data_IF_380688143411
#
_entry.id   IF_380688143411
#
_cell.length_a   1.000
_cell.length_b   1.000
_cell.length_c   1.000
_cell.angle_alpha   90.00
_cell.angle_beta   90.00
_cell.angle_gamma   90.00
#
_symmetry.space_group_name_H-M   'P 1'
#
loop_
_entity.id
_entity.type
_entity.pdbx_description
1 polymer ?
#
# COMPACT_ATOMS: atom_id res chain seq x y z
N UNK A 1 50.32 52.16 -19.84
CA UNK A 1 49.05 51.97 -18.57
C UNK A 1 48.19 50.25 -19.80
N UNK A 2 48.47 49.49 -18.98
CA UNK A 2 48.40 48.15 -19.27
C UNK A 2 46.71 47.90 -18.52
N UNK A 3 45.57 47.93 -19.16
CA UNK A 3 44.05 47.45 -18.54
C UNK A 3 43.92 45.79 -18.24
N UNK A 4 44.06 45.38 -17.49
CA UNK A 4 44.32 43.50 -17.21
C UNK A 4 42.35 43.28 -16.53
N UNK A 5 41.60 43.11 -18.00
CA UNK A 5 39.92 42.23 -17.86
C UNK A 5 40.26 41.46 -17.09
N UNK A 6 39.57 41.40 -15.75
CA UNK A 6 39.56 40.25 -15.10
C UNK A 6 37.83 39.78 -15.98
N UNK A 7 38.37 38.48 -16.50
CA UNK A 7 36.87 37.98 -16.91
C UNK A 7 36.71 36.78 -15.53
N UNK A 8 35.42 36.88 -15.22
CA UNK A 8 35.00 36.11 -13.75
C UNK A 8 33.75 35.28 -14.97
N UNK A 9 34.66 33.88 -14.21
CA UNK A 9 33.72 32.89 -15.27
C UNK A 9 32.72 32.59 -14.11
N UNK A 10 31.06 33.35 -14.24
CA UNK A 10 30.23 32.63 -13.49
C UNK A 10 30.14 31.09 -13.71
N UNK A 11 30.27 30.28 -12.68
CA UNK A 11 30.03 28.63 -13.12
C UNK A 11 28.41 28.80 -12.32
N UNK A 12 27.63 28.96 -13.77
CA UNK A 12 26.79 28.52 -12.98
C UNK A 12 25.99 26.97 -12.40
N UNK A 13 25.58 26.81 -11.62
CA UNK A 13 25.63 25.30 -10.80
C UNK A 13 24.17 25.12 -11.29
N UNK A 14 24.23 24.25 -12.16
CA UNK A 14 22.45 23.58 -12.90
C UNK A 14 22.26 22.44 -11.63
N UNK A 15 21.61 23.46 -10.24
CA UNK A 15 21.05 22.04 -9.80
C UNK A 15 19.62 21.96 -10.66
N UNK A 16 20.08 20.95 -11.14
CA UNK A 16 18.72 20.00 -11.61
C UNK A 16 17.91 19.69 -10.36
N UNK A 17 16.68 19.90 -10.45
CA UNK A 17 15.58 19.59 -9.56
C UNK A 17 15.25 18.08 -10.21
N UNK A 18 15.58 17.46 -9.57
CA UNK A 18 15.02 15.76 -9.94
C UNK A 18 13.81 15.68 -9.59
N UNK A 19 13.08 15.94 -10.15
CA UNK A 19 11.37 15.95 -10.19
C UNK A 19 11.71 14.21 -10.14
N UNK A 20 10.61 13.75 -8.46
CA UNK A 20 10.31 12.23 -8.94
C UNK A 20 9.53 11.87 -10.06
N UNK A 21 9.51 10.70 -10.75
CA UNK A 21 8.40 10.57 -11.58
C UNK A 21 7.90 10.15 -11.01
N UNK A 22 6.49 9.96 -11.48
CA UNK A 22 5.09 9.58 -11.21
C UNK A 22 4.85 8.40 -12.10
N UNK A 23 4.64 7.24 -11.31
CA UNK A 23 4.21 5.94 -12.03
C UNK A 23 2.74 5.76 -11.39
N UNK A 24 2.36 4.99 -12.90
CA UNK A 24 0.75 3.85 -12.28
C UNK A 24 1.19 3.03 -11.76
N UNK A 25 0.43 2.07 -10.48
CA UNK A 25 0.79 0.62 -10.21
C UNK A 25 -0.13 -0.14 -11.48
N UNK A 26 0.96 -0.90 -11.98
CA UNK A 26 0.64 -2.05 -12.89
C UNK A 26 -0.55 -3.25 -12.18
N UNK A 27 -1.31 -3.72 -13.12
CA UNK A 27 -2.14 -4.58 -12.92
C UNK A 27 -1.66 -5.99 -12.59
N UNK A 28 -0.59 -6.13 -12.86
CA UNK A 28 0.24 -7.61 -12.51
C UNK A 28 0.69 -7.54 -11.15
N UNK A 29 0.69 -6.26 -10.26
CA UNK A 29 0.77 -6.25 -8.88
C UNK A 29 -0.31 -6.96 -8.19
N UNK A 30 -0.20 -6.90 -6.98
CA UNK A 30 -0.75 -7.77 -5.74
C UNK A 30 -0.88 -7.04 -4.76
N UNK A 31 -2.02 -6.93 -4.37
CA UNK A 31 -2.51 -6.45 -2.80
C UNK A 31 -3.09 -7.44 -2.41
N UNK A 32 -2.43 -8.26 -1.42
CA UNK A 32 -2.73 -9.24 -0.80
C UNK A 32 -3.07 -9.47 0.91
N UNK A 33 -3.34 -10.37 1.16
CA UNK A 33 -3.79 -10.72 2.91
C UNK A 33 -3.68 -12.02 3.67
N UNK A 34 -2.80 -12.10 4.42
CA UNK A 34 -3.36 -13.32 5.47
C UNK A 34 -3.74 -13.36 6.40
N UNK A 35 -4.93 -14.31 6.66
CA UNK A 35 -5.28 -14.59 8.17
C UNK A 35 -5.35 -15.70 8.89
N UNK A 36 -4.85 -15.52 10.18
CA UNK A 36 -4.77 -17.31 10.63
C UNK A 36 -6.52 -17.89 11.24
N UNK A 37 -6.89 -19.23 10.74
CA UNK A 37 -8.11 -19.41 11.15
C UNK A 37 -8.03 -20.97 12.05
N UNK A 38 -8.79 -20.53 13.16
CA UNK A 38 -8.25 -21.58 14.18
C UNK A 38 -7.00 -22.47 14.53
N UNK A 39 -6.39 -21.11 14.48
CA UNK A 39 -4.71 -21.00 14.71
C UNK A 39 -3.78 -22.13 14.12
N UNK A 40 -4.54 -22.68 13.01
CA UNK A 40 -3.93 -23.88 12.69
C UNK A 40 -3.88 -24.05 10.93
N UNK A 41 -5.11 -22.88 10.65
CA UNK A 41 -4.85 -23.12 8.75
C UNK A 41 -4.26 -21.19 8.83
N UNK A 42 -3.86 -21.29 7.13
CA UNK A 42 -3.53 -19.36 7.03
C UNK A 42 -5.05 -19.60 5.85
N UNK A 43 -5.95 -18.61 5.89
CA UNK A 43 -6.48 -18.62 4.68
C UNK A 43 -5.98 -16.82 4.32
N UNK A 44 -5.48 -16.52 2.71
CA UNK A 44 -4.92 -16.24 1.90
C UNK A 44 -6.40 -15.47 0.92
N UNK A 45 -6.39 -14.32 0.88
CA UNK A 45 -7.27 -13.15 0.35
C UNK A 45 -6.21 -12.30 -0.53
N UNK A 46 -6.92 -11.78 -1.82
CA UNK A 46 -6.52 -10.50 -2.30
C UNK A 46 -7.79 -9.50 -3.17
N UNK A 47 -7.43 -8.36 -3.12
CA UNK A 47 -8.11 -7.60 -3.58
C UNK A 47 -7.64 -7.53 -5.45
N UNK A 48 -9.07 -8.02 -6.66
CA UNK A 48 -8.42 -7.95 -7.49
C UNK A 48 -8.77 -6.33 -8.33
N UNK A 49 -9.49 -5.97 -8.08
CA UNK A 49 -9.34 -4.85 -8.42
C UNK A 49 -8.68 -3.32 -7.68
N UNK A 50 -7.30 -2.73 -7.90
CA UNK A 50 -6.81 -1.85 -7.23
C UNK A 50 -6.52 -0.79 -8.54
N UNK A 51 -6.24 0.94 -7.99
CA UNK A 51 -5.18 1.21 -8.27
C UNK A 51 -4.13 2.14 -7.60
N UNK A 52 -3.04 3.04 -8.32
CA UNK A 52 -2.40 3.33 -7.54
C UNK A 52 -1.12 4.42 -7.91
N UNK A 53 -0.31 5.14 -7.30
CA UNK A 53 0.44 5.91 -7.84
C UNK A 53 1.99 5.40 -6.94
N UNK A 54 2.75 6.15 -7.36
CA UNK A 54 4.33 5.73 -6.99
C UNK A 54 4.78 6.47 -7.49
N UNK A 55 5.31 7.84 -6.42
CA UNK A 55 6.70 8.76 -7.50
C UNK A 55 7.88 8.13 -6.43
N UNK A 56 8.84 8.22 -7.50
CA UNK A 56 10.23 7.79 -7.54
C UNK A 56 11.43 8.05 -8.37
N UNK A 57 12.37 8.38 -7.66
CA UNK A 57 13.52 9.25 -8.38
C UNK A 57 14.89 8.20 -7.77
N UNK A 58 15.29 7.38 -8.68
CA UNK A 58 16.61 7.67 -8.01
C UNK A 58 17.48 6.44 -6.99
N UNK A 59 16.27 5.40 -6.85
CA UNK A 59 16.36 4.40 -5.55
C UNK A 59 15.74 5.03 -4.58
N UNK A 60 15.08 6.68 -4.38
CA UNK A 60 13.99 7.43 -3.42
C UNK A 60 12.40 7.01 -3.73
N UNK A 61 11.97 6.36 -3.20
CA UNK A 61 9.95 6.41 -2.98
C UNK A 61 10.17 7.92 -1.95
N UNK A 62 9.20 8.66 -2.76
CA UNK A 62 8.80 9.91 -2.29
C UNK A 62 7.43 9.84 -1.89
N UNK A 63 6.40 8.95 -2.60
CA UNK A 63 4.90 9.05 -2.54
C UNK A 63 4.67 7.36 -3.04
N UNK A 64 4.19 7.14 -2.38
CA UNK A 64 2.87 5.85 -2.73
C UNK A 64 1.45 6.25 -2.44
N UNK A 65 0.43 5.82 -3.12
CA UNK A 65 -0.96 6.14 -2.61
C UNK A 65 -1.72 5.15 -3.29
N UNK A 66 -2.53 4.41 -3.09
CA UNK A 66 -3.59 3.09 -3.55
C UNK A 66 -4.96 3.29 -3.17
N UNK A 67 -5.60 2.62 -4.25
CA UNK A 67 -7.10 2.00 -3.34
C UNK A 67 -7.32 0.95 -4.03
N UNK A 68 -8.41 0.04 -3.06
CA UNK A 68 -8.69 -1.11 -3.49
C UNK A 68 -9.89 -1.17 -3.84
N UNK A 69 -11.12 -1.56 -4.49
CA UNK A 69 -12.43 -2.02 -4.47
C UNK A 69 -12.22 -3.00 -3.66
N UNK A 70 -13.63 -2.61 -2.78
CA UNK A 70 -13.44 -3.65 -1.43
C UNK A 70 -14.85 -4.83 -1.96
N UNK A 71 -15.67 -4.94 -2.63
CA UNK A 71 -16.05 -6.43 -3.90
C UNK A 71 -15.02 -6.78 -4.26
N UNK A 72 -13.88 -6.92 -4.88
CA UNK A 72 -13.04 -7.77 -5.65
C UNK A 72 -12.21 -8.67 -4.36
N UNK A 73 -12.55 -8.26 -3.38
CA UNK A 73 -12.31 -9.61 -2.49
C UNK A 73 -12.21 -10.44 -2.87
N UNK A 74 -11.54 -11.83 -3.16
CA UNK A 74 -11.07 -13.40 -3.44
C UNK A 74 -10.53 -13.86 -2.34
N UNK A 75 -10.97 -14.55 -1.38
CA UNK A 75 -10.18 -15.86 -0.25
C UNK A 75 -10.23 -17.04 -1.16
N UNK A 76 -10.20 -17.59 -2.93
CA UNK A 76 -10.87 -18.86 -3.02
C UNK A 76 -12.20 -19.53 -2.93
N UNK A 77 -13.31 -18.77 -1.89
CA UNK A 77 -14.20 -19.10 -1.28
C UNK A 77 -15.52 -18.59 -1.24
N UNK A 78 -16.18 -18.45 -2.46
CA UNK A 78 -17.64 -17.71 -2.51
C UNK A 78 -18.80 -17.35 -1.65
N UNK A 79 -18.78 -18.30 -0.63
CA UNK A 79 -19.37 -18.35 0.48
C UNK A 79 -18.77 -16.93 1.50
N UNK A 80 -17.79 -17.40 1.99
CA UNK A 80 -16.85 -16.46 2.73
C UNK A 80 -16.61 -15.21 2.33
N UNK A 81 -16.53 -14.86 0.85
CA UNK A 81 -16.14 -13.71 0.07
C UNK A 81 -16.98 -12.83 0.20
N UNK A 82 -18.81 -13.51 0.00
CA UNK A 82 -20.07 -12.69 0.16
C UNK A 82 -20.09 -12.20 1.54
N UNK A 83 -19.57 -13.49 2.62
CA UNK A 83 -19.87 -13.07 3.87
C UNK A 83 -18.60 -11.60 4.36
N UNK A 84 -17.46 -11.68 3.78
CA UNK A 84 -16.58 -10.86 3.77
C UNK A 84 -16.97 -9.01 3.26
N UNK A 85 -18.25 -9.32 2.23
CA UNK A 85 -18.88 -7.75 1.58
C UNK A 85 -20.01 -7.76 2.25
N UNK A 86 -20.11 -8.28 3.20
CA UNK A 86 -21.42 -8.24 4.09
C UNK A 86 -21.68 -6.80 5.07
N UNK A 87 -22.43 -6.28 5.17
CA UNK A 87 -22.23 -5.40 6.12
C UNK A 87 -21.70 -5.11 7.28
N UNK A 88 -22.16 -6.21 8.23
CA UNK A 88 -21.36 -6.91 9.33
C UNK A 88 -19.93 -6.86 9.33
N UNK A 89 -18.72 -7.02 7.88
CA UNK A 89 -17.59 -6.93 7.70
C UNK A 89 -17.11 -5.58 7.27
N UNK A 90 -16.97 -5.87 5.82
CA UNK A 90 -16.25 -4.32 5.31
C UNK A 90 -17.25 -3.96 4.47
N UNK A 91 -18.51 -4.06 5.17
CA UNK A 91 -19.78 -3.16 4.23
C UNK A 91 -19.83 -3.13 3.08
N UNK A 92 -19.25 -3.34 1.88
CA UNK A 92 -18.89 -2.78 0.66
C UNK A 92 -19.91 -2.00 -0.05
N UNK A 93 -21.64 -2.58 0.49
CA UNK A 93 -22.25 -1.10 -0.58
C UNK A 93 -21.98 0.00 0.18
N UNK A 94 -21.90 0.15 1.33
CA UNK A 94 -21.13 1.60 1.80
C UNK A 94 -19.61 1.87 2.09
N UNK A 95 -19.35 1.22 2.05
CA UNK A 95 -17.92 1.23 1.95
C UNK A 95 -17.23 0.54 0.76
N UNK A 96 -17.53 1.18 -0.69
CA UNK A 96 -16.81 0.48 -1.50
C UNK A 96 -15.16 0.92 -1.89
N UNK A 97 -14.43 1.52 -1.55
CA UNK A 97 -13.37 1.54 -1.84
C UNK A 97 -12.05 1.33 -0.13
N UNK A 98 -11.47 0.97 -0.03
CA UNK A 98 -10.16 1.21 0.70
C UNK A 98 -9.49 2.28 0.37
N UNK A 99 -8.64 2.40 0.83
CA UNK A 99 -7.35 3.74 0.41
C UNK A 99 -6.45 3.78 1.45
N UNK A 100 -5.02 3.77 0.53
CA UNK A 100 -3.82 4.12 1.82
C UNK A 100 -2.75 5.55 1.03
N UNK A 101 -2.35 6.18 1.68
CA UNK A 101 -1.79 7.22 1.52
C UNK A 101 -0.51 7.16 2.30
N UNK A 102 1.14 6.98 2.01
CA UNK A 102 2.07 7.04 2.71
C UNK A 102 2.28 8.31 3.24
N UNK A 103 2.79 8.72 4.02
CA UNK A 103 3.22 10.17 4.60
C UNK A 103 4.89 9.75 5.04
N UNK A 104 5.66 9.19 4.95
CA UNK A 104 6.87 8.86 4.73
C UNK A 104 7.45 7.07 4.58
N UNK A 105 8.57 7.23 4.18
CA UNK A 105 9.49 6.08 3.62
C UNK A 105 10.98 6.45 4.30
N UNK A 106 11.07 5.52 5.75
CA UNK A 106 12.15 5.77 6.23
C UNK A 106 12.23 4.11 7.31
N UNK A 107 13.51 3.94 7.37
CA UNK A 107 14.21 2.90 7.51
C UNK A 107 13.78 1.63 7.29
N UNK A 108 13.65 1.74 5.87
CA UNK A 108 12.76 0.80 4.97
C UNK A 108 11.58 0.13 5.59
N UNK A 109 10.73 1.28 5.90
CA UNK A 109 9.47 1.33 6.67
C UNK A 109 8.54 2.07 5.45
N UNK A 110 7.24 1.75 5.02
CA UNK A 110 6.59 2.45 4.56
C UNK A 110 5.52 2.92 5.62
N UNK A 111 5.12 3.85 5.92
CA UNK A 111 4.86 4.78 6.88
C UNK A 111 3.25 5.50 6.03
N UNK A 112 1.77 5.12 6.91
CA UNK A 112 1.15 5.92 5.97
C UNK A 112 -0.44 5.39 7.02
N UNK A 113 -1.32 5.94 6.16
CA UNK A 113 -2.73 6.01 6.65
C UNK A 113 -3.64 5.29 5.62
N UNK A 114 -4.01 3.81 6.02
CA UNK A 114 -5.03 3.83 5.63
C UNK A 114 -6.06 3.44 6.06
N UNK A 115 -7.32 3.77 5.20
CA UNK A 115 -8.94 4.24 5.14
C UNK A 115 -9.27 2.88 5.21
N UNK A 116 -10.47 2.73 5.89
CA UNK A 116 -10.99 1.03 5.78
C UNK A 116 -12.51 1.80 7.05
N UNK A 117 -13.28 1.73 6.15
CA UNK A 117 -15.05 1.51 6.46
C UNK A 117 -15.37 3.09 6.92
N UNK A 118 -14.09 3.93 5.91
CA UNK A 118 -14.27 5.34 6.23
C UNK A 118 -13.36 6.19 7.48
N UNK A 119 -12.46 4.91 8.45
CA UNK A 119 -11.73 5.68 9.64
C UNK A 119 -10.46 5.58 8.65
N UNK A 120 -9.92 6.29 9.62
CA UNK A 120 -8.14 6.38 9.48
C UNK A 120 -7.67 5.70 10.34
N UNK A 121 -6.26 5.44 9.41
CA UNK A 121 -5.43 4.19 10.64
C UNK A 121 -4.13 4.06 10.51
N UNK A 122 -3.23 4.34 11.30
CA UNK A 122 -1.94 4.62 10.91
C UNK A 122 -1.49 3.22 10.79
N UNK A 123 -0.48 2.64 9.97
CA UNK A 123 0.40 1.71 9.20
C UNK A 123 1.47 1.69 9.17
N UNK A 124 2.37 0.64 9.10
CA UNK A 124 3.48 0.81 8.63
C UNK A 124 4.08 -0.84 8.05
N UNK A 125 4.33 -0.78 7.24
CA UNK A 125 5.25 -1.91 6.22
C UNK A 125 6.26 -2.03 5.98
N UNK A 126 6.93 -3.51 6.55
CA UNK A 126 8.13 -3.33 6.17
C UNK A 126 8.85 -3.48 4.41
N UNK A 127 9.32 -2.56 4.16
CA UNK A 127 9.44 -2.41 2.22
C UNK A 127 10.52 -2.78 1.82
N UNK A 128 10.65 -3.53 0.71
CA UNK A 128 12.16 -3.69 -0.43
C UNK A 128 11.54 -2.74 -1.34
N UNK A 129 12.64 -2.19 -1.85
CA UNK A 129 12.50 -1.53 -3.27
C UNK A 129 13.53 -1.70 -3.93
N UNK A 130 13.22 -2.27 -5.32
CA UNK A 130 14.02 -2.44 -6.63
C UNK A 130 13.46 -1.69 -7.76
N UNK A 131 14.22 -2.00 -8.64
CA UNK A 131 13.94 -1.27 -10.13
C UNK A 131 14.05 -2.50 -10.66
N UNK A 132 13.20 -1.99 -12.08
CA UNK A 132 13.12 -3.10 -13.00
C UNK A 132 13.01 -1.90 -14.25
N UNK A 133 13.78 -2.17 -14.91
CA UNK A 133 14.06 -1.49 -16.06
C UNK A 133 13.80 0.53 -16.25
N UNK A 134 14.37 0.80 -15.09
CA UNK A 134 14.22 2.15 -14.56
C UNK A 134 12.66 2.37 -14.11
N UNK A 135 12.09 0.95 -13.53
CA UNK A 135 10.64 1.37 -12.79
C UNK A 135 10.85 0.96 -11.46
N UNK A 136 10.29 1.43 -10.71
CA UNK A 136 10.09 0.92 -8.81
C UNK A 136 9.28 -0.44 -9.14
N UNK A 137 9.95 -1.20 -8.24
CA UNK A 137 9.09 -2.70 -8.14
C UNK A 137 9.08 -2.75 -6.41
N UNK A 138 7.86 -2.41 -5.24
CA UNK A 138 7.65 -2.34 -4.48
C UNK A 138 7.04 -4.07 -3.71
N UNK A 139 8.07 -4.31 -2.86
CA UNK A 139 7.74 -5.80 -1.64
C UNK A 139 7.78 -5.16 -0.59
N UNK A 140 6.52 -4.75 0.09
CA UNK A 140 5.77 -4.43 1.28
C UNK A 140 4.63 -5.52 2.38
N UNK A 141 5.46 -5.62 3.78
CA UNK A 141 4.52 -6.35 4.69
C UNK A 141 3.91 -5.66 5.73
N UNK A 142 2.79 -5.76 6.52
CA UNK A 142 2.92 -5.27 7.94
C UNK A 142 1.96 -6.02 8.57
N UNK A 143 1.50 -6.07 9.71
CA UNK A 143 0.48 -6.72 10.71
C UNK A 143 -0.18 -5.74 10.94
N UNK A 144 -1.34 -5.58 10.98
CA UNK A 144 -2.72 -5.01 11.35
C UNK A 144 -3.98 -5.36 12.59
N UNK A 145 -4.43 -4.77 13.40
CA UNK A 145 -5.15 -6.34 13.93
C UNK A 145 -7.04 -5.25 13.34
N UNK A 146 -7.47 -6.44 13.17
CA UNK A 146 -8.85 -6.19 12.05
C UNK A 146 -10.03 -5.76 12.97
N UNK A 147 -9.56 -6.11 14.45
CA UNK A 147 -10.37 -5.69 15.72
C UNK A 147 -10.16 -4.22 15.43
N UNK A 148 -9.12 -3.19 15.27
CA UNK A 148 -8.65 -1.95 15.19
C UNK A 148 -8.98 -1.52 14.46
N UNK A 149 -9.20 -2.28 13.14
CA UNK A 149 -9.99 -1.58 11.89
C UNK A 149 -11.65 -1.67 11.60
N UNK A 150 -12.25 -2.27 12.57
CA UNK A 150 -13.57 -2.50 12.93
C UNK A 150 -14.30 -3.70 12.23
N UNK A 151 -13.18 -4.59 11.93
CA UNK A 151 -13.88 -5.77 10.72
C UNK A 151 -13.66 -6.99 12.00
N UNK A 152 -14.65 -6.85 12.87
CA UNK A 152 -15.53 -7.98 13.62
C UNK A 152 -16.75 -8.34 13.46
N UNK A 153 -16.33 -9.80 13.82
CA UNK A 153 -18.25 -10.34 13.43
C UNK A 153 -18.90 -9.92 14.63
N UNK A 154 -19.95 -9.55 15.03
CA UNK A 154 -20.90 -9.29 16.06
C UNK A 154 -21.45 -10.84 16.75
N UNK A 155 -21.09 -12.01 16.16
CA UNK A 155 -20.94 -13.83 16.51
C UNK A 155 -19.42 -13.51 16.96
N UNK A 156 -19.47 -13.57 18.47
CA UNK A 156 -18.00 -13.84 18.73
C UNK A 156 -17.42 -15.79 18.79
N UNK A 157 -18.01 -16.69 18.53
CA UNK A 157 -18.29 -17.80 18.32
C UNK A 157 -17.41 -17.49 17.23
N UNK A 158 -18.01 -17.10 15.71
CA UNK A 158 -16.85 -16.98 14.71
C UNK A 158 -15.89 -15.95 14.33
N UNK A 159 -16.05 -14.77 15.44
CA UNK A 159 -14.90 -13.78 15.24
C UNK A 159 -13.95 -14.49 15.68
N UNK A 160 -14.05 -15.32 16.85
CA UNK A 160 -12.76 -15.91 17.97
C UNK A 160 -12.45 -16.94 17.01
N UNK A 161 -12.69 -17.71 15.78
CA UNK A 161 -12.58 -18.86 15.10
C UNK A 161 -11.08 -18.03 13.91
N UNK A 162 -10.99 -16.52 13.51
CA UNK A 162 -9.96 -15.38 12.58
C UNK A 162 -8.96 -15.39 13.26
N UNK A 163 -8.05 -15.10 13.67
CA UNK A 163 -6.61 -14.19 14.20
C UNK A 163 -7.41 -12.88 13.78
N UNK A 164 -7.02 -12.16 15.38
CA UNK A 164 -7.09 -10.19 15.12
C UNK A 164 -5.82 -10.39 14.41
N UNK A 165 -4.83 -10.46 14.52
CA UNK A 165 -3.94 -10.29 13.36
C UNK A 165 -3.63 -10.80 12.06
N UNK A 166 -3.85 -10.01 10.86
CA UNK A 166 -3.76 -9.82 9.48
C UNK A 166 -2.42 -9.36 9.05
N UNK A 167 -2.19 -10.11 8.38
CA UNK A 167 -0.84 -9.74 7.60
C UNK A 167 -1.36 -9.48 6.08
N UNK A 168 -0.43 -8.02 5.77
CA UNK A 168 -0.75 -7.31 4.74
C UNK A 168 0.62 -7.35 3.88
N UNK A 169 0.36 -8.33 2.15
CA UNK A 169 1.07 -8.41 1.60
C UNK A 169 1.07 -7.32 0.49
N UNK A 170 1.82 -6.93 0.19
CA UNK A 170 2.32 -6.14 -1.14
C UNK A 170 3.12 -6.87 -2.23
N UNK A 171 3.24 -6.62 -3.62
CA UNK A 171 4.00 -6.94 -4.49
C UNK A 171 3.88 -5.91 -5.65
N UNK A 172 4.04 -4.59 -5.09
CA UNK A 172 3.59 -3.85 -6.42
C UNK A 172 4.83 -3.29 -7.42
N UNK A 173 4.23 -3.36 -9.07
CA UNK A 173 5.14 -2.85 -10.15
C UNK A 173 5.18 -1.47 -10.79
N UNK A 174 5.44 -0.94 -11.44
CA UNK A 174 5.00 0.53 -11.92
C UNK A 174 4.93 0.03 -13.08
N UNK A 175 4.08 0.80 -14.29
CA UNK A 175 3.52 0.85 -15.48
C UNK A 175 4.16 1.70 -16.49
#
# INVERSE_FOLDING_TARGET
MKKFLVSALAAAALFGATNAADFEVSETSKVAFSVKHLKLMTVDGSFGKFSGKISYDAGKLSALEGSVDVASVNTQNGKRDDHLRANDIFDAAKYATMTFKMSEFKDGKIIGTLNVKGKDHQVALDAKISENAGKPVIAATGVVKRSELGLVWENSLKDSAASDEVTINLELSAK
#
